data_IF_895475315263
#
_entry.id   IF_895475315263
#
_cell.length_a   1.000
_cell.length_b   1.000
_cell.length_c   1.000
_cell.angle_alpha   90.00
_cell.angle_beta   90.00
_cell.angle_gamma   90.00
#
_symmetry.space_group_name_H-M   'P 1'
#
loop_
_entity.id
_entity.type
_entity.pdbx_description
1 polymer ?
#
# COMPACT_ATOMS: atom_id res chain seq x y z
N UNK A 1 11.54 14.00 57.14
CA UNK A 1 11.02 12.54 55.81
C UNK A 1 12.02 12.02 55.85
N UNK A 2 13.59 12.02 56.31
CA UNK A 2 14.54 10.84 55.83
C UNK A 2 14.58 9.84 56.26
N UNK A 3 13.88 9.42 57.44
CA UNK A 3 13.87 8.31 58.62
C UNK A 3 13.36 7.30 57.93
N UNK A 4 12.15 7.70 57.69
CA UNK A 4 10.98 6.64 57.31
C UNK A 4 11.26 5.53 56.10
N UNK A 5 12.05 6.17 55.05
CA UNK A 5 12.68 5.71 53.56
C UNK A 5 13.62 4.73 54.43
N UNK A 6 14.11 4.45 55.22
CA UNK A 6 15.33 3.76 55.62
C UNK A 6 14.63 2.56 56.41
N UNK A 7 13.39 2.67 57.14
CA UNK A 7 12.67 1.88 57.32
C UNK A 7 11.94 0.59 56.76
N UNK A 8 11.16 1.18 55.07
CA UNK A 8 10.62 0.92 54.92
C UNK A 8 11.88 0.36 53.22
N UNK A 9 12.98 0.12 53.30
CA UNK A 9 13.64 -1.03 52.51
C UNK A 9 13.72 0.08 50.96
N UNK A 10 13.05 1.05 50.94
CA UNK A 10 13.07 1.73 49.56
C UNK A 10 14.36 2.09 48.83
N UNK A 11 14.58 1.86 48.12
CA UNK A 11 16.05 2.40 47.36
C UNK A 11 15.96 3.37 46.73
N UNK A 12 17.11 4.40 47.18
CA UNK A 12 16.66 5.47 46.15
C UNK A 12 16.63 5.86 44.59
N UNK A 13 15.99 6.33 44.24
CA UNK A 13 15.72 6.43 42.68
C UNK A 13 17.08 6.56 41.79
N UNK A 14 16.85 6.12 40.98
CA UNK A 14 18.15 6.17 39.56
C UNK A 14 17.82 7.43 38.89
N UNK A 15 18.67 7.98 38.86
CA UNK A 15 18.47 9.60 38.34
C UNK A 15 18.12 9.29 36.18
N UNK A 16 16.77 9.63 36.25
CA UNK A 16 16.78 9.14 34.61
C UNK A 16 17.64 10.17 33.76
N UNK A 17 18.38 9.28 33.45
CA UNK A 17 19.34 10.16 32.03
C UNK A 17 18.31 10.72 31.29
N UNK A 18 18.16 12.21 31.20
CA UNK A 18 17.58 13.20 30.15
C UNK A 18 18.41 12.32 28.88
N UNK A 19 17.41 12.30 28.10
CA UNK A 19 18.00 11.52 26.68
C UNK A 19 18.28 13.16 25.92
N UNK A 20 18.85 13.55 25.08
CA UNK A 20 18.94 15.22 24.46
C UNK A 20 17.76 15.39 23.75
N UNK A 21 17.20 16.54 23.67
CA UNK A 21 15.98 17.03 23.07
C UNK A 21 16.91 16.96 21.20
N UNK A 22 15.75 16.35 20.69
CA UNK A 22 16.62 16.00 19.25
C UNK A 22 16.10 17.07 18.62
N UNK A 23 16.17 18.28 18.28
CA UNK A 23 15.96 19.01 17.52
C UNK A 23 15.12 18.90 16.16
N UNK A 24 13.76 19.35 16.27
CA UNK A 24 12.91 19.20 15.31
C UNK A 24 13.60 19.90 14.35
N UNK A 25 13.99 19.08 13.35
CA UNK A 25 14.28 19.21 11.82
C UNK A 25 13.27 19.43 10.78
N UNK A 26 13.07 20.69 10.48
CA UNK A 26 11.73 21.12 9.27
C UNK A 26 11.36 19.93 8.58
N UNK A 27 10.26 19.27 8.34
CA UNK A 27 10.18 17.85 7.00
C UNK A 27 10.34 18.45 5.71
N UNK A 28 11.88 18.14 5.41
CA UNK A 28 12.22 17.67 4.52
C UNK A 28 12.69 16.81 3.48
N UNK A 29 11.24 16.02 3.52
CA UNK A 29 11.43 14.62 3.29
C UNK A 29 11.39 14.59 1.59
N UNK A 30 12.24 13.97 1.26
CA UNK A 30 12.58 13.81 -0.21
C UNK A 30 11.44 13.32 -1.27
N UNK A 31 11.17 13.70 -2.28
CA UNK A 31 10.42 13.15 -3.09
C UNK A 31 10.61 11.45 -3.61
N UNK A 32 9.61 10.84 -3.08
CA UNK A 32 9.72 9.17 -3.35
C UNK A 32 9.56 9.32 -4.52
N UNK A 33 11.24 9.67 -5.36
CA UNK A 33 11.25 9.46 -7.10
C UNK A 33 11.51 7.73 -7.14
N UNK A 34 10.36 7.20 -7.05
CA UNK A 34 10.63 6.08 -8.08
C UNK A 34 11.62 6.43 -8.79
N UNK A 35 12.88 5.26 -8.87
CA UNK A 35 13.78 5.71 -10.05
C UNK A 35 13.33 4.83 -11.20
N UNK A 36 12.98 6.10 -12.16
CA UNK A 36 12.09 5.59 -13.52
C UNK A 36 13.49 4.55 -14.15
N UNK A 37 13.07 3.41 -14.18
CA UNK A 37 13.56 2.37 -14.32
C UNK A 37 14.88 2.69 -14.98
N UNK A 38 15.73 1.94 -14.24
CA UNK A 38 17.84 2.37 -14.57
C UNK A 38 16.99 1.47 -16.01
N UNK A 39 17.63 2.07 -17.25
CA UNK A 39 17.15 1.95 -18.52
C UNK A 39 18.84 0.44 -18.72
N UNK A 40 18.45 0.08 -18.01
CA UNK A 40 18.83 -1.23 -18.51
C UNK A 40 18.30 -2.13 -19.68
N UNK A 41 18.87 -1.77 -20.61
CA UNK A 41 18.60 -2.68 -21.91
C UNK A 41 17.77 -3.47 -22.05
N UNK A 42 16.73 -3.45 -22.40
CA UNK A 42 15.01 -4.55 -22.60
C UNK A 42 16.09 -5.56 -23.28
N UNK A 43 16.07 -6.41 -22.25
CA UNK A 43 16.71 -7.83 -23.03
C UNK A 43 15.49 -8.61 -23.83
N UNK A 44 15.74 -8.60 -24.82
CA UNK A 44 14.78 -9.54 -25.88
C UNK A 44 14.42 -10.84 -25.35
N UNK A 45 13.65 -11.46 -24.68
CA UNK A 45 13.47 -13.11 -24.20
C UNK A 45 12.88 -13.14 -25.54
N UNK A 46 13.66 -14.17 -25.61
CA UNK A 46 12.91 -15.41 -26.64
C UNK A 46 11.84 -15.58 -26.16
N UNK A 47 10.86 -15.92 -27.51
CA UNK A 47 9.52 -16.38 -27.19
C UNK A 47 9.34 -18.25 -26.59
N UNK A 48 10.63 -18.51 -26.71
CA UNK A 48 10.21 -19.84 -26.33
C UNK A 48 10.56 -19.38 -24.68
N UNK A 49 11.56 -18.40 -24.20
CA UNK A 49 11.79 -18.74 -22.55
C UNK A 49 10.77 -17.61 -22.05
N UNK A 50 9.30 -17.32 -22.55
CA UNK A 50 8.02 -16.70 -22.04
C UNK A 50 7.30 -17.56 -21.20
N UNK A 51 7.78 -17.44 -19.47
CA UNK A 51 7.21 -18.41 -18.94
C UNK A 51 5.58 -18.43 -18.80
N UNK A 52 5.25 -19.39 -19.12
CA UNK A 52 3.64 -19.80 -19.70
C UNK A 52 3.04 -19.25 -17.79
N UNK A 53 2.23 -18.28 -18.26
CA UNK A 53 1.39 -17.68 -16.60
C UNK A 53 0.34 -18.71 -16.43
N UNK A 54 -0.22 -18.78 -15.22
CA UNK A 54 -1.57 -19.31 -14.58
C UNK A 54 -2.22 -18.08 -14.68
N UNK A 55 -3.27 -17.88 -15.44
CA UNK A 55 -4.14 -15.94 -15.32
C UNK A 55 -5.41 -16.82 -14.55
N UNK A 56 -5.39 -16.09 -13.54
CA UNK A 56 -6.80 -15.90 -12.81
C UNK A 56 -7.27 -14.72 -12.66
N UNK A 57 -8.71 -15.01 -13.40
CA UNK A 57 -9.76 -14.10 -13.61
C UNK A 57 -10.07 -13.86 -11.89
N UNK A 58 -10.24 -12.81 -11.13
CA UNK A 58 -11.15 -12.71 -10.07
C UNK A 58 -13.13 -12.06 -10.45
N UNK A 59 -13.65 -12.80 -10.44
CA UNK A 59 -15.04 -12.45 -10.91
C UNK A 59 -15.82 -11.46 -9.60
N UNK A 60 -15.68 -12.32 -8.29
CA UNK A 60 -16.48 -12.31 -7.28
C UNK A 60 -15.34 -12.22 -6.00
N UNK A 61 -15.31 -11.26 -5.48
CA UNK A 61 -14.23 -11.02 -4.32
C UNK A 61 -15.14 -10.38 -2.84
N UNK A 62 -15.05 -9.98 -1.95
CA UNK A 62 -15.49 -9.41 -0.64
C UNK A 62 -14.52 -9.19 0.24
N UNK A 63 -14.39 -8.03 0.66
CA UNK A 63 -13.43 -6.82 1.14
C UNK A 63 -11.77 -7.05 0.49
N UNK A 64 -10.90 -6.04 1.08
CA UNK A 64 -9.86 -5.59 0.44
C UNK A 64 -9.12 -6.44 0.32
N UNK A 65 -7.84 -6.59 -1.32
CA UNK A 65 -6.91 -7.67 -1.32
C UNK A 65 -6.08 -6.75 -1.85
N UNK A 66 -4.73 -7.12 -1.55
CA UNK A 66 -3.69 -6.63 -2.39
C UNK A 66 -3.25 -7.92 -3.31
N UNK A 67 -3.04 -7.39 -4.43
CA UNK A 67 -1.86 -7.96 -5.13
C UNK A 67 -0.53 -7.61 -5.10
N UNK A 68 0.60 -8.37 -4.80
CA UNK A 68 1.77 -7.76 -4.24
C UNK A 68 2.34 -8.36 -5.28
N UNK A 69 3.07 -7.61 -6.34
CA UNK A 69 3.99 -8.24 -7.36
C UNK A 69 5.29 -8.81 -7.13
N UNK A 70 4.77 -10.44 -7.69
CA UNK A 70 6.30 -11.15 -7.75
C UNK A 70 6.26 -12.11 -8.79
N UNK A 71 7.32 -12.60 -9.11
CA UNK A 71 7.48 -13.43 -10.58
C UNK A 71 6.84 -15.06 -9.52
N UNK A 72 5.41 -14.93 -9.53
CA UNK A 72 4.97 -16.12 -8.89
C UNK A 72 4.92 -17.36 -9.83
N UNK A 73 4.66 -17.14 -11.34
CA UNK A 73 4.06 -17.23 -12.40
C UNK A 73 2.18 -17.30 -12.68
N UNK A 74 1.58 -16.68 -11.37
CA UNK A 74 0.47 -16.58 -11.45
C UNK A 74 0.05 -15.48 -11.43
N UNK A 75 -0.72 -14.45 -12.79
CA UNK A 75 -1.36 -13.38 -13.21
C UNK A 75 -2.47 -13.17 -12.26
N UNK A 76 -3.28 -12.22 -11.65
CA UNK A 76 -4.65 -12.03 -11.33
C UNK A 76 -5.05 -11.18 -12.65
N UNK A 77 -5.99 -11.36 -13.06
CA UNK A 77 -6.92 -10.37 -13.79
C UNK A 77 -8.04 -9.83 -12.89
N UNK A 78 -7.98 -8.44 -12.67
CA UNK A 78 -9.61 -7.98 -12.40
C UNK A 78 -10.37 -6.68 -12.84
N UNK A 79 -11.91 -6.83 -12.87
CA UNK A 79 -12.15 -5.71 -13.17
C UNK A 79 -12.63 -4.30 -12.35
N UNK A 80 -12.10 -3.46 -13.17
CA UNK A 80 -11.89 -2.05 -12.70
C UNK A 80 -12.48 -0.93 -13.38
N UNK A 81 -12.64 0.09 -13.05
CA UNK A 81 -13.26 1.42 -14.01
C UNK A 81 -14.47 1.41 -14.15
N UNK A 82 -15.75 0.67 -13.52
CA UNK A 82 -16.49 0.63 -13.12
C UNK A 82 -17.02 0.36 -15.36
N UNK A 83 -17.82 1.19 -15.83
CA UNK A 83 -18.66 1.08 -16.72
C UNK A 83 -17.66 0.87 -18.32
N UNK A 84 -16.38 1.23 -17.97
CA UNK A 84 -15.46 0.82 -18.91
C UNK A 84 -15.14 -0.66 -18.88
N UNK A 85 -15.10 -1.23 -17.93
CA UNK A 85 -14.86 -2.49 -18.08
C UNK A 85 -13.57 -3.08 -18.00
N UNK A 86 -12.01 -1.74 -17.92
CA UNK A 86 -10.90 -2.64 -18.11
C UNK A 86 -10.21 -3.83 -17.04
N UNK A 87 -9.75 -4.54 -18.13
CA UNK A 87 -9.22 -5.83 -16.78
C UNK A 87 -7.80 -5.66 -17.10
N UNK A 88 -6.86 -4.40 -16.36
CA UNK A 88 -4.92 -4.74 -15.59
C UNK A 88 -5.40 -6.53 -14.89
N UNK A 89 -4.05 -6.60 -15.24
CA UNK A 89 -3.38 -7.83 -14.64
C UNK A 89 -2.15 -7.55 -13.81
N UNK A 90 -2.08 -8.36 -12.74
CA UNK A 90 -0.59 -7.90 -12.14
C UNK A 90 -0.07 -9.61 -11.72
N UNK A 91 1.13 -9.87 -12.08
CA UNK A 91 1.57 -10.90 -11.62
C UNK A 91 2.22 -11.15 -9.91
N UNK A 92 2.05 -11.83 -9.08
CA UNK A 92 2.45 -11.78 -7.71
C UNK A 92 1.74 -12.77 -6.72
N UNK A 93 0.97 -12.38 -5.62
CA UNK A 93 0.69 -13.04 -4.99
C UNK A 93 -0.40 -12.18 -4.28
N UNK A 94 -1.80 -13.02 -4.16
CA UNK A 94 -3.03 -12.34 -3.66
C UNK A 94 -3.23 -12.03 -1.96
N UNK A 95 -3.63 -11.26 -1.60
CA UNK A 95 -3.22 -11.08 -0.04
C UNK A 95 -4.60 -10.42 0.37
N UNK A 96 -5.65 -11.36 1.55
CA UNK A 96 -6.65 -10.17 1.72
C UNK A 96 -6.19 -9.52 3.00
N UNK A 97 -6.84 -8.33 2.70
CA UNK A 97 -6.66 -7.31 4.24
C UNK A 97 -7.29 -7.60 5.19
N UNK A 98 -7.14 -7.67 6.66
CA UNK A 98 -8.19 -7.62 7.54
C UNK A 98 -8.25 -6.41 7.25
N UNK A 99 -9.64 -5.80 6.95
CA UNK A 99 -10.40 -4.43 6.92
C UNK A 99 -11.65 -5.00 7.17
N UNK A 100 -12.49 -3.86 7.47
CA UNK A 100 -13.76 -3.94 7.47
C UNK A 100 -14.50 -3.87 6.30
N UNK A 101 -15.71 -4.48 5.96
CA UNK A 101 -16.46 -4.24 5.16
C UNK A 101 -16.88 -2.65 5.02
N UNK A 102 -16.79 -2.25 5.92
CA UNK A 102 -17.03 -0.36 5.86
C UNK A 102 -16.26 -0.29 4.94
N UNK A 103 -14.54 -0.27 4.75
CA UNK A 103 -13.89 0.57 4.25
C UNK A 103 -13.72 0.22 2.79
N UNK A 104 -14.15 -1.38 2.03
CA UNK A 104 -14.20 -1.76 0.72
C UNK A 104 -15.86 -0.58 0.64
N UNK A 105 -16.89 -0.94 1.40
CA UNK A 105 -17.75 0.38 0.73
C UNK A 105 -17.72 1.78 0.55
N UNK A 106 -17.07 2.42 2.21
CA UNK A 106 -16.59 3.59 1.45
C UNK A 106 -15.87 4.07 0.14
N UNK A 107 -14.99 3.24 0.13
CA UNK A 107 -14.01 3.55 -1.09
C UNK A 107 -14.95 3.06 -2.48
N UNK A 108 -16.22 2.07 -2.45
CA UNK A 108 -16.73 1.86 -3.49
C UNK A 108 -17.34 3.13 -3.86
N UNK A 109 -18.21 3.40 -2.28
CA UNK A 109 -19.23 5.06 -2.38
C UNK A 109 -18.29 6.05 -3.05
N UNK A 110 -17.31 6.04 -2.52
CA UNK A 110 -16.08 7.13 -3.33
C UNK A 110 -16.00 7.14 -5.26
N UNK A 111 -15.96 6.08 -5.47
CA UNK A 111 -16.48 5.91 -6.68
C UNK A 111 -17.48 6.04 -7.60
N UNK A 112 -18.08 5.84 -7.39
CA UNK A 112 -19.78 6.27 -7.61
C UNK A 112 -20.44 7.18 -8.47
N UNK A 113 -19.82 8.61 -7.72
CA UNK A 113 -20.08 9.76 -8.44
C UNK A 113 -19.11 9.79 -10.11
N UNK A 114 -18.93 8.43 -10.94
CA UNK A 114 -18.23 9.31 -11.96
C UNK A 114 -16.69 9.50 -11.78
N UNK A 115 -16.06 8.68 -10.87
CA UNK A 115 -14.76 9.35 -11.09
C UNK A 115 -13.68 8.32 -11.88
N UNK A 116 -13.43 9.25 -12.40
CA UNK A 116 -12.26 8.81 -13.54
C UNK A 116 -11.63 7.94 -14.32
N UNK A 117 -12.02 7.64 -15.72
CA UNK A 117 -11.71 6.48 -16.65
C UNK A 117 -9.90 7.43 -16.93
N UNK A 118 -9.40 7.76 -16.60
CA UNK A 118 -8.33 8.82 -16.48
C UNK A 118 -7.73 8.77 -15.84
N UNK A 119 -7.72 7.90 -14.64
CA UNK A 119 -6.87 7.57 -13.41
C UNK A 119 -7.01 8.58 -12.43
N UNK A 120 -6.30 8.67 -11.01
CA UNK A 120 -6.28 9.31 -10.27
C UNK A 120 -5.65 10.51 -10.25
N UNK A 121 -6.60 11.93 -9.86
CA UNK A 121 -5.94 13.41 -9.14
C UNK A 121 -4.96 13.42 -7.92
N UNK A 122 -4.60 14.35 -7.82
CA UNK A 122 -3.84 14.45 -6.62
C UNK A 122 -4.84 14.33 -4.95
N UNK A 123 -6.11 14.70 -5.06
CA UNK A 123 -6.65 14.81 -4.54
C UNK A 123 -7.44 14.27 -4.26
N UNK A 124 -7.55 13.13 -4.99
CA UNK A 124 -8.29 11.44 -5.12
C UNK A 124 -7.55 10.63 -4.08
N UNK A 125 -6.24 11.26 -4.29
CA UNK A 125 -4.71 10.31 -3.56
C UNK A 125 -5.47 11.07 -2.49
N UNK A 126 -5.24 12.53 -1.59
CA UNK A 126 -5.96 12.78 -0.42
C UNK A 126 -7.10 12.39 0.47
N UNK A 127 -8.06 12.32 -0.72
CA UNK A 127 -9.48 11.89 0.17
C UNK A 127 -9.30 10.30 0.18
N UNK A 128 -8.52 9.72 -0.62
CA UNK A 128 -8.58 7.98 -0.61
C UNK A 128 -7.86 7.68 0.76
N UNK A 129 -6.46 8.46 1.15
CA UNK A 129 -5.76 8.30 1.64
C UNK A 129 -6.50 8.95 3.50
N UNK A 130 -7.65 9.72 3.47
CA UNK A 130 -8.17 9.85 4.52
C UNK A 130 -9.32 8.54 4.59
N UNK A 131 -9.66 8.02 3.45
CA UNK A 131 -10.81 6.81 3.75
C UNK A 131 -9.62 5.88 4.58
N UNK A 132 -8.47 5.34 4.01
CA UNK A 132 -7.54 4.36 5.06
C UNK A 132 -7.42 4.66 6.27
N UNK A 133 -7.08 5.60 6.78
CA UNK A 133 -7.03 6.46 7.85
C UNK A 133 -8.34 6.05 8.84
N UNK A 134 -8.90 6.16 8.64
CA UNK A 134 -10.54 5.82 9.24
C UNK A 134 -10.99 4.57 9.42
N UNK A 135 -10.03 3.81 8.65
CA UNK A 135 -10.22 2.04 8.75
C UNK A 135 -8.95 1.01 8.95
N UNK A 136 -8.06 2.34 9.70
CA UNK A 136 -7.08 1.58 10.56
C UNK A 136 -5.67 0.92 9.36
N UNK A 137 -6.18 1.25 8.14
CA UNK A 137 -5.20 1.22 6.60
C UNK A 137 -3.92 2.14 6.53
N UNK A 138 -3.97 2.97 7.65
CA UNK A 138 -2.83 4.15 7.55
C UNK A 138 -1.23 4.00 6.99
N UNK A 139 -1.08 2.16 6.75
CA UNK A 139 -0.12 1.54 6.64
C UNK A 139 0.15 1.78 5.26
N UNK A 140 -0.82 1.60 4.39
CA UNK A 140 -1.13 1.98 2.70
C UNK A 140 -0.93 3.36 2.27
N UNK A 141 -0.59 3.97 1.39
CA UNK A 141 -0.86 5.11 0.44
C UNK A 141 -0.97 5.00 -0.79
N UNK A 142 -1.30 5.80 -1.47
CA UNK A 142 -1.37 5.63 -3.19
C UNK A 142 0.23 6.08 -3.45
N UNK A 143 0.20 5.54 -4.25
CA UNK A 143 1.88 5.24 -5.12
C UNK A 143 1.86 6.84 -5.96
N UNK A 144 2.43 7.81 -5.75
CA UNK A 144 2.00 8.93 -6.11
C UNK A 144 2.24 9.17 -8.02
N UNK A 145 3.37 8.22 -8.36
CA UNK A 145 3.97 7.60 -9.79
C UNK A 145 2.66 6.82 -10.38
N UNK A 146 1.88 6.25 -10.08
CA UNK A 146 0.86 5.52 -10.59
C UNK A 146 -0.39 6.06 -10.23
N UNK A 147 -0.91 7.38 -9.88
CA UNK A 147 -2.21 7.57 -10.52
C UNK A 147 -2.59 7.51 -11.35
N UNK A 148 -2.37 7.90 -12.39
CA UNK A 148 -2.97 7.17 -13.80
C UNK A 148 -2.88 6.25 -14.41
N UNK A 149 -2.29 5.15 -13.68
CA UNK A 149 -2.74 3.96 -13.47
C UNK A 149 -3.80 3.54 -12.74
N UNK A 150 -4.08 4.29 -12.02
CA UNK A 150 -5.14 3.65 -10.87
C UNK A 150 -6.67 4.07 -11.01
N UNK A 151 -7.04 3.09 -11.29
CA UNK A 151 -8.89 3.44 -11.10
C UNK A 151 -10.05 2.84 -9.76
N UNK A 152 -11.00 3.06 -10.07
CA UNK A 152 -11.99 2.38 -9.16
C UNK A 152 -11.13 0.39 -8.92
N UNK A 153 -11.61 -0.09 -8.58
CA UNK A 153 -11.51 -1.42 -8.13
C UNK A 153 -9.73 -1.77 -8.49
N UNK A 154 -8.69 -0.79 -8.73
CA UNK A 154 -7.64 -0.61 -9.25
C UNK A 154 -6.62 0.37 -8.91
N UNK A 155 -5.90 0.35 -7.42
CA UNK A 155 -5.58 1.36 -7.10
C UNK A 155 -3.82 0.73 -6.76
N UNK A 156 -3.09 1.55 -7.41
CA UNK A 156 -1.58 1.03 -7.25
C UNK A 156 -1.32 1.97 -5.68
N UNK A 157 -0.91 1.26 -4.98
CA UNK A 157 -0.71 1.64 -3.31
C UNK A 157 0.62 1.29 -3.26
N UNK A 158 1.11 1.64 -2.40
CA UNK A 158 2.66 1.32 -1.33
C UNK A 158 2.58 1.29 0.37
N UNK A 159 3.54 0.39 0.66
CA UNK A 159 3.22 0.25 2.43
C UNK A 159 4.41 1.46 2.63
N UNK A 160 4.03 2.09 3.79
CA UNK A 160 4.58 3.45 4.43
C UNK A 160 6.01 3.00 5.12
N UNK A 161 7.32 3.13 5.20
CA UNK A 161 8.13 3.09 4.91
C UNK A 161 8.36 2.69 7.02
N UNK A 162 7.46 3.35 7.73
CA UNK A 162 7.31 2.87 9.50
C UNK A 162 6.71 1.53 9.44
N UNK A 163 5.73 0.93 8.84
CA UNK A 163 5.46 0.00 8.71
C UNK A 163 6.42 -1.94 8.33
N UNK A 164 7.18 -1.72 8.86
CA UNK A 164 8.00 -2.90 8.62
C UNK A 164 8.09 -4.03 8.86
N UNK A 165 6.70 -4.54 9.11
CA UNK A 165 6.18 -6.04 9.66
C UNK A 165 5.59 -6.65 8.16
N UNK A 166 5.34 -5.79 7.00
CA UNK A 166 4.89 -6.62 6.16
C UNK A 166 6.02 -7.70 5.23
N UNK A 167 6.24 -8.66 5.54
CA UNK A 167 7.21 -9.55 4.86
C UNK A 167 7.70 -9.49 3.05
N UNK A 168 6.93 -8.91 2.31
CA UNK A 168 7.43 -9.17 1.07
C UNK A 168 7.89 -7.78 0.78
N UNK A 169 8.15 -6.59 1.83
CA UNK A 169 8.75 -5.66 1.89
C UNK A 169 10.45 -5.67 2.26
N UNK A 170 11.00 -7.02 3.17
CA UNK A 170 12.12 -6.75 3.46
C UNK A 170 13.41 -7.59 1.99
N UNK A 171 13.99 -6.29 1.80
CA UNK A 171 15.01 -6.75 0.64
C UNK A 171 14.06 -6.33 -0.80
N UNK A 172 13.01 -6.13 -1.41
CA UNK A 172 12.68 -5.67 -2.59
C UNK A 172 13.40 -4.07 -2.35
N UNK A 173 14.42 -3.49 -3.00
CA UNK A 173 14.90 -2.81 -4.14
C UNK A 173 14.86 -2.19 -5.48
N UNK A 174 13.64 -1.77 -5.97
CA UNK A 174 12.36 -0.85 -5.34
C UNK A 174 11.60 -1.91 -4.64
N UNK A 175 10.95 -0.71 -3.75
CA UNK A 175 9.67 -1.47 -2.90
C UNK A 175 9.01 -2.54 -4.27
N UNK A 176 8.19 -3.13 -3.54
CA UNK A 176 7.33 -4.19 -4.25
C UNK A 176 6.42 -3.80 -4.73
N UNK A 177 6.05 -3.43 -6.26
CA UNK A 177 4.99 -2.83 -6.59
C UNK A 177 3.46 -3.83 -5.92
N UNK A 178 2.46 -2.72 -5.58
CA UNK A 178 1.33 -3.71 -4.99
C UNK A 178 -0.13 -2.62 -5.47
N UNK A 179 -0.85 -3.43 -5.64
CA UNK A 179 -2.25 -3.04 -6.27
C UNK A 179 -3.62 -3.57 -5.20
N UNK A 180 -4.17 -2.09 -4.96
CA UNK A 180 -5.42 -2.38 -3.93
C UNK A 180 -6.62 -3.02 -4.75
N UNK A 181 -7.22 -4.38 -4.44
CA UNK A 181 -8.61 -4.44 -5.57
C UNK A 181 -9.73 -5.10 -4.53
N UNK A 182 -10.75 -4.05 -5.02
CA UNK A 182 -12.42 -5.34 -4.23
C UNK A 182 -13.00 -5.12 -5.34
N UNK A 183 -14.22 -5.68 -4.64
CA UNK A 183 -15.57 -6.07 -5.75
C UNK A 183 -15.75 -4.96 -6.22
N UNK A 184 -15.78 -4.61 -7.94
CA UNK A 184 -15.90 -3.49 -8.83
C UNK A 184 -17.53 -3.31 -8.72
N UNK A 185 -18.02 -2.32 -8.75
CA UNK A 185 -19.85 -2.16 -8.15
C UNK A 185 -20.66 -1.75 -8.99
N UNK A 186 -20.17 -1.92 -10.44
CA UNK A 186 -20.67 -2.47 -11.59
C UNK A 186 -21.82 -3.79 -11.78
#
# INVERSE_FOLDING_TARGET
>A
MSWLKKLLGIKDEVPLATKPIAKSQSSNFPPYTFSPRTSAARKIVLESEKRKLIDVEIPEIRGLYLIVHHPTGVEYTHQCAGTACFHPSLEGYLVPIEASYEAENELASYFLPAHSRSGLSERDAEDIDAIFKRHKLEWLCIAPNRLKDSYEAWIHVCIKPEYTWVPFCEGSDPPAEMVLIWQNSD
#
